data_IF_890866605589
#
_entry.id   IF_890866605589
#
_cell.length_a   1.000
_cell.length_b   1.000
_cell.length_c   1.000
_cell.angle_alpha   90.00
_cell.angle_beta   90.00
_cell.angle_gamma   90.00
#
_symmetry.space_group_name_H-M   'P 1'
#
loop_
_entity.id
_entity.type
_entity.pdbx_description
1 polymer ?
#
# COMPACT_ATOMS: atom_id res chain seq x y z
N UNK A 1 5.88 6.74 -9.63
CA UNK A 1 6.10 5.39 -8.87
C UNK A 1 8.03 5.12 -8.42
N UNK A 2 8.50 5.12 -7.52
CA UNK A 2 9.38 4.73 -7.28
C UNK A 2 9.97 3.31 -7.43
N UNK A 3 11.07 2.63 -7.69
CA UNK A 3 11.85 1.59 -7.81
C UNK A 3 11.19 0.68 -6.33
N UNK A 4 11.71 1.58 -5.32
CA UNK A 4 11.70 1.28 -4.05
C UNK A 4 9.90 1.27 -3.37
N UNK A 5 9.27 1.59 -3.89
CA UNK A 5 7.59 1.69 -3.74
C UNK A 5 7.47 0.25 -3.96
N UNK A 6 7.80 0.23 -5.22
CA UNK A 6 7.04 -1.30 -6.22
C UNK A 6 7.75 -2.35 -5.00
N UNK A 7 9.11 -2.52 -4.95
CA UNK A 7 9.43 -3.63 -3.90
C UNK A 7 8.77 -3.62 -2.62
N UNK A 8 8.24 -2.45 -1.83
CA UNK A 8 7.59 -2.64 -0.61
C UNK A 8 6.36 -3.36 -0.85
N UNK A 9 5.39 -2.99 -2.00
CA UNK A 9 4.29 -3.23 -2.30
C UNK A 9 4.10 -4.90 -2.61
N UNK A 10 5.56 -5.01 -3.69
CA UNK A 10 5.63 -6.77 -3.28
C UNK A 10 5.80 -7.80 -2.29
N UNK A 11 6.52 -6.56 -1.42
CA UNK A 11 6.49 -7.34 0.16
C UNK A 11 5.42 -7.52 1.30
N UNK A 12 4.54 -6.50 0.79
CA UNK A 12 3.31 -6.37 1.51
C UNK A 12 2.07 -7.66 0.17
N UNK A 13 2.09 -7.71 -0.18
CA UNK A 13 1.20 -8.83 -1.32
C UNK A 13 1.87 -10.08 -0.48
N UNK A 14 2.85 -10.89 -0.57
CA UNK A 14 3.58 -11.83 -0.30
C UNK A 14 3.51 -12.15 1.88
N UNK A 15 3.92 -10.85 2.12
CA UNK A 15 3.23 -11.24 3.63
C UNK A 15 1.97 -11.26 3.91
N UNK A 16 1.07 -10.10 3.33
CA UNK A 16 -0.03 -10.01 4.19
C UNK A 16 -1.26 -11.56 3.10
N UNK A 17 -0.53 -12.35 2.06
CA UNK A 17 -0.95 -13.10 1.11
C UNK A 17 -2.37 -12.42 0.43
N UNK A 18 -2.34 -11.41 -0.61
CA UNK A 18 -2.83 -10.42 -1.38
C UNK A 18 -2.25 -10.15 -2.60
N UNK A 19 -3.58 -9.78 -3.13
CA UNK A 19 -2.99 -9.35 -5.09
C UNK A 19 -3.37 -7.95 -4.34
N UNK A 20 -2.23 -6.50 -4.76
CA UNK A 20 -2.66 -5.37 -5.27
C UNK A 20 -3.18 -5.22 -6.72
N UNK A 21 -4.23 -4.83 -6.87
CA UNK A 21 -4.63 -4.22 -8.28
C UNK A 21 -4.38 -3.33 -8.78
N UNK A 22 -4.36 -2.24 -7.92
CA UNK A 22 -3.86 -0.74 -7.84
C UNK A 22 -3.20 -0.15 -7.20
N UNK A 23 -1.85 0.58 -7.40
CA UNK A 23 -1.15 1.52 -6.48
C UNK A 23 -1.11 2.77 -7.25
N UNK A 24 -1.28 4.12 -6.56
CA UNK A 24 -1.10 5.17 -6.81
C UNK A 24 -0.72 5.92 -5.84
N UNK A 25 -0.17 7.01 -6.15
CA UNK A 25 0.56 7.94 -5.46
C UNK A 25 -0.47 9.20 -5.34
N UNK A 26 -0.47 9.64 -3.79
CA UNK A 26 -1.84 10.65 -3.67
C UNK A 26 -0.62 11.40 -2.70
N UNK A 27 -1.49 12.63 -2.60
CA UNK A 27 -1.06 13.54 -1.61
C UNK A 27 -0.22 14.72 -2.13
N UNK A 28 1.28 15.31 -1.52
CA UNK A 28 1.38 16.60 -2.01
C UNK A 28 2.24 16.44 -3.16
N UNK A 29 2.78 15.29 -3.40
CA UNK A 29 3.66 14.53 -4.39
C UNK A 29 2.85 14.86 -6.08
N UNK A 30 1.65 14.17 -5.70
CA UNK A 30 0.71 13.80 -6.36
C UNK A 30 -0.12 15.14 -7.54
N UNK A 31 -0.16 15.99 -6.11
CA UNK A 31 -1.20 17.69 -6.34
C UNK A 31 0.03 18.49 -6.86
N UNK A 32 1.32 18.50 -6.79
CA UNK A 32 2.66 19.09 -7.65
C UNK A 32 2.95 20.39 -6.71
N UNK A 33 2.92 20.11 -5.20
CA UNK A 33 3.55 21.16 -4.02
C UNK A 33 4.28 20.02 -3.11
N UNK A 34 4.95 19.56 -3.55
CA UNK A 34 5.92 18.46 -2.72
C UNK A 34 7.18 19.35 -2.66
N UNK A 35 7.83 19.43 -1.19
CA UNK A 35 9.09 19.44 -0.92
C UNK A 35 9.96 18.69 -0.81
N UNK A 36 11.32 18.77 -1.40
CA UNK A 36 12.45 17.83 -0.59
C UNK A 36 11.62 16.36 0.44
N UNK A 37 11.34 17.20 1.30
CA UNK A 37 11.02 16.55 2.64
C UNK A 37 9.73 15.83 2.68
N UNK A 38 9.07 15.81 1.57
CA UNK A 38 7.57 15.28 1.63
C UNK A 38 8.00 13.86 1.30
N UNK A 39 6.92 13.16 2.17
CA UNK A 39 6.97 11.73 2.16
C UNK A 39 6.00 10.74 0.49
N UNK A 40 6.18 10.16 0.46
CA UNK A 40 5.25 9.53 -0.60
C UNK A 40 3.90 8.72 0.36
N UNK A 41 2.89 9.36 0.12
CA UNK A 41 1.68 8.88 0.00
C UNK A 41 0.93 7.78 -1.13
N UNK A 42 0.97 6.92 -0.66
CA UNK A 42 1.23 5.67 -1.24
C UNK A 42 -0.86 5.55 -1.32
N UNK A 43 -1.60 5.12 -2.34
CA UNK A 43 -2.71 4.33 -1.49
C UNK A 43 -3.47 2.86 -2.69
N UNK A 44 -3.63 2.01 -1.94
CA UNK A 44 -3.94 0.80 -2.99
C UNK A 44 -5.17 0.20 -2.87
N UNK A 45 -5.34 -0.53 -4.05
CA UNK A 45 -6.73 -1.45 -3.96
C UNK A 45 -6.06 -2.61 -4.35
N UNK A 46 -6.58 -3.60 -2.82
CA UNK A 46 -5.82 -5.07 -2.95
C UNK A 46 -7.23 -6.16 -2.67
N UNK A 47 -7.21 -7.37 -2.98
CA UNK A 47 -7.71 -8.59 -3.21
C UNK A 47 -7.30 -9.42 -1.99
N UNK A 48 -8.09 -10.63 -1.20
CA UNK A 48 -7.44 -11.78 -0.76
C UNK A 48 -7.63 -12.75 -1.36
N UNK A 49 -6.87 -14.34 -2.14
CA UNK A 49 -7.56 -15.26 -2.24
C UNK A 49 -8.94 -15.27 -1.43
N UNK A 50 -9.68 -16.03 -2.65
CA UNK A 50 -11.09 -16.73 -2.62
C UNK A 50 -11.70 -16.81 -0.99
N UNK A 51 -10.66 -17.64 -0.73
CA UNK A 51 -10.81 -18.59 0.95
C UNK A 51 -11.15 -17.89 2.17
N UNK A 52 -10.22 -16.67 2.14
CA UNK A 52 -9.82 -15.68 3.15
C UNK A 52 -11.79 -15.34 3.03
N UNK A 53 -12.55 -14.58 2.27
CA UNK A 53 -13.87 -14.13 2.05
C UNK A 53 -15.08 -15.59 2.84
N UNK A 54 -14.83 -16.29 2.86
CA UNK A 54 -15.18 -17.76 2.54
C UNK A 54 -15.47 -18.12 4.65
N UNK A 55 -14.68 -17.20 5.33
CA UNK A 55 -14.30 -17.57 6.64
C UNK A 55 -15.90 -16.96 7.29
N UNK A 56 -16.34 -17.33 8.15
CA UNK A 56 -17.82 -17.01 9.16
C UNK A 56 -16.93 -15.87 10.32
N UNK A 57 -15.90 -15.51 10.17
CA UNK A 57 -15.09 -14.86 11.13
C UNK A 57 -14.08 -13.45 11.07
N UNK A 58 -14.62 -12.61 11.57
CA UNK A 58 -14.37 -11.23 10.93
C UNK A 58 -12.66 -11.64 11.07
N UNK A 59 -12.52 -10.36 10.13
CA UNK A 59 -10.66 -10.27 10.29
C UNK A 59 -10.40 -8.82 9.48
N UNK A 60 -9.43 -8.29 9.89
CA UNK A 60 -8.57 -7.14 9.71
C UNK A 60 -8.57 -6.98 8.35
N UNK A 61 -9.70 -5.63 7.98
CA UNK A 61 -9.32 -5.31 6.37
C UNK A 61 -8.91 -4.19 6.19
N UNK A 62 -7.54 -3.49 6.87
CA UNK A 62 -7.03 -2.32 6.61
C UNK A 62 -5.36 -2.52 6.51
N UNK A 63 -4.70 -2.63 5.94
CA UNK A 63 -3.46 -2.64 5.64
C UNK A 63 -3.18 -1.41 5.54
N UNK A 64 -2.17 -1.01 6.83
CA UNK A 64 -1.50 0.25 6.60
C UNK A 64 0.24 0.07 6.67
N UNK A 65 0.90 1.47 6.56
CA UNK A 65 2.56 0.70 6.36
C UNK A 65 3.48 1.86 6.56
N UNK A 66 4.03 2.42 7.19
CA UNK A 66 4.91 3.56 7.58
C UNK A 66 6.50 2.87 7.46
N UNK A 67 7.59 3.59 6.60
CA UNK A 67 9.20 3.12 6.54
C UNK A 67 9.67 4.06 6.93
N UNK A 68 11.25 4.13 7.40
CA UNK A 68 11.93 4.89 7.81
C UNK A 68 12.28 5.61 6.58
N UNK A 69 11.96 5.50 5.15
CA UNK A 69 11.73 6.53 3.73
C UNK A 69 11.01 7.03 3.77
N UNK A 70 10.22 7.67 4.50
CA UNK A 70 8.99 8.70 4.98
C UNK A 70 8.08 7.75 3.61
N UNK A 71 7.75 6.46 3.25
CA UNK A 71 7.11 5.83 2.80
C UNK A 71 5.77 5.71 3.64
N UNK A 72 4.67 6.35 3.56
CA UNK A 72 3.24 6.29 4.26
C UNK A 72 1.87 5.66 3.10
N UNK A 73 1.67 4.26 3.46
CA UNK A 73 0.86 3.61 2.29
C UNK A 73 -0.59 2.85 3.08
N UNK A 74 -1.69 3.07 2.26
CA UNK A 74 -2.82 2.33 3.55
C UNK A 74 -3.63 2.17 1.94
#
# INVERSE_FOLDING_TARGET
>A
MTPKILEKLKEIEAERNIKILLAVESGSRAWGFASPDSDYDIRFIYRHEKDWYLSPWDKDETIEFMTEDALDGS
#
